data_IF_617035597767
#
_entry.id   IF_617035597767
#
_cell.length_a   1.000
_cell.length_b   1.000
_cell.length_c   1.000
_cell.angle_alpha   90.00
_cell.angle_beta   90.00
_cell.angle_gamma   90.00
#
_symmetry.space_group_name_H-M   'P 1'
#
loop_
_entity.id
_entity.type
_entity.pdbx_description
1 polymer ?
#
# COMPACT_ATOMS: atom_id res chain seq x y z
N UNK A 1 -44.27 7.47 -8.77
CA UNK A 1 -43.12 6.54 -8.43
C UNK A 1 -41.80 7.42 -7.98
N UNK A 2 -41.41 7.70 -7.03
CA UNK A 2 -40.27 8.14 -6.32
C UNK A 2 -39.33 6.91 -6.46
N UNK A 3 -38.05 7.35 -7.24
CA UNK A 3 -37.08 6.67 -7.44
C UNK A 3 -36.32 6.51 -6.05
N UNK A 4 -35.66 5.26 -5.95
CA UNK A 4 -35.32 4.60 -4.49
C UNK A 4 -33.78 5.77 -4.53
N UNK A 5 -34.56 6.11 -3.41
CA UNK A 5 -33.05 6.69 -2.81
C UNK A 5 -31.75 6.47 -2.86
N UNK A 6 -30.65 6.32 -3.66
CA UNK A 6 -29.22 5.17 -3.45
C UNK A 6 -28.80 5.83 -1.97
N UNK A 7 -28.93 4.72 -1.17
CA UNK A 7 -28.12 4.45 0.19
C UNK A 7 -26.50 4.85 0.13
N UNK A 8 -26.22 5.90 0.78
CA UNK A 8 -24.79 6.55 0.48
C UNK A 8 -23.69 4.99 0.85
N UNK A 9 -23.74 3.84 0.78
CA UNK A 9 -22.64 3.14 1.45
C UNK A 9 -21.36 3.32 2.31
N UNK A 10 -21.29 3.04 3.27
CA UNK A 10 -20.24 4.04 3.88
C UNK A 10 -19.25 3.39 3.29
N UNK A 11 -18.04 3.69 2.71
CA UNK A 11 -17.16 3.42 2.05
C UNK A 11 -15.83 3.02 2.91
N UNK A 12 -15.99 1.54 3.57
CA UNK A 12 -15.00 0.63 4.29
C UNK A 12 -13.75 1.56 4.20
N UNK A 13 -12.43 2.14 4.63
CA UNK A 13 -12.17 2.27 3.91
C UNK A 13 -10.48 0.86 3.75
N UNK A 14 -9.43 1.05 2.54
CA UNK A 14 -9.15 0.63 2.10
C UNK A 14 -7.35 0.12 3.29
N UNK A 15 -7.39 -0.69 3.29
CA UNK A 15 -6.02 -0.47 4.33
C UNK A 15 -4.94 -1.44 3.75
N UNK A 16 -4.93 -2.28 3.13
CA UNK A 16 -4.36 -2.82 2.19
C UNK A 16 -4.18 -3.01 0.87
N UNK A 17 -3.44 -2.77 0.04
CA UNK A 17 -3.38 -2.50 -1.84
C UNK A 17 -2.80 -3.43 -2.10
N UNK A 18 -3.28 -4.60 -3.21
CA UNK A 18 -2.10 -4.90 -3.51
C UNK A 18 -1.06 -4.57 -5.17
N UNK A 19 -0.33 -4.90 -5.94
CA UNK A 19 0.79 -4.10 -6.60
C UNK A 19 -0.13 -2.95 -7.41
N UNK A 20 -1.01 -3.53 -7.74
CA UNK A 20 -1.76 -2.60 -9.28
C UNK A 20 -2.57 -1.30 -8.58
N UNK A 21 -3.01 -1.83 -7.11
CA UNK A 21 -3.67 -0.31 -6.57
C UNK A 21 -2.62 0.55 -6.12
N UNK A 22 -1.53 -0.14 -5.20
CA UNK A 22 -0.14 0.65 -4.79
C UNK A 22 0.58 1.65 -6.21
N UNK A 23 0.64 0.90 -6.80
CA UNK A 23 1.17 1.59 -8.06
C UNK A 23 0.10 2.58 -8.75
N UNK A 24 -1.27 2.48 -8.84
CA UNK A 24 -2.40 3.53 -9.16
C UNK A 24 -2.26 4.61 -7.90
N UNK A 25 -1.85 4.22 -7.00
CA UNK A 25 -1.53 5.00 -5.69
C UNK A 25 -0.31 6.30 -5.86
N UNK A 26 0.49 5.50 -6.46
CA UNK A 26 1.90 6.14 -7.13
C UNK A 26 2.00 7.32 -8.53
N UNK A 27 0.59 7.24 -9.44
CA UNK A 27 0.46 7.25 -10.21
C UNK A 27 1.82 6.47 -11.45
N UNK A 28 1.94 5.49 -10.96
CA UNK A 28 2.75 4.66 -12.07
C UNK A 28 2.46 3.22 -12.62
N UNK A 29 3.28 2.70 -13.50
CA UNK A 29 2.26 1.40 -13.99
C UNK A 29 2.94 0.68 -13.07
N UNK A 30 2.35 -0.66 -13.32
CA UNK A 30 2.50 -1.98 -12.80
C UNK A 30 3.73 -2.17 -12.49
N UNK A 31 4.27 -2.35 -14.36
CA UNK A 31 5.28 -2.50 -14.08
C UNK A 31 7.09 -1.50 -13.56
N UNK A 32 7.15 -0.20 -13.61
CA UNK A 32 7.36 0.25 -12.59
C UNK A 32 6.98 0.20 -11.21
N UNK A 33 6.13 0.32 -11.07
CA UNK A 33 6.30 -0.23 -9.67
C UNK A 33 7.14 -1.57 -9.11
N UNK A 34 6.66 -2.76 -9.96
CA UNK A 34 7.95 -4.36 -9.31
C UNK A 34 9.55 -3.37 -9.80
N UNK A 35 9.42 -3.05 -10.73
CA UNK A 35 10.75 -2.61 -10.50
C UNK A 35 11.50 -1.57 -9.60
N UNK A 36 10.71 -0.78 -9.23
CA UNK A 36 11.04 -0.64 -7.65
C UNK A 36 10.99 -0.80 -6.66
N UNK A 37 10.26 -2.12 -6.51
CA UNK A 37 10.09 -2.85 -5.39
C UNK A 37 11.41 -4.42 -5.58
N UNK A 38 11.30 -4.47 -6.38
CA UNK A 38 12.98 -5.27 -6.50
C UNK A 38 14.35 -4.14 -6.66
N UNK A 39 14.04 -2.70 -6.54
CA UNK A 39 15.16 -1.94 -6.44
C UNK A 39 15.25 -1.69 -4.85
N UNK A 40 14.05 -2.40 -3.65
CA UNK A 40 14.03 -1.69 -2.32
C UNK A 40 13.44 0.01 -2.45
N UNK A 41 13.06 0.48 -3.43
CA UNK A 41 12.61 1.85 -3.61
C UNK A 41 10.93 1.88 -2.99
N UNK A 42 10.36 1.45 -2.57
CA UNK A 42 9.75 1.29 -1.90
C UNK A 42 9.14 0.15 -0.66
N UNK A 43 8.48 0.59 0.22
CA UNK A 43 8.29 -0.16 1.64
C UNK A 43 7.85 -1.71 1.04
N UNK A 44 7.61 -2.79 2.36
CA UNK A 44 7.98 -4.19 2.63
C UNK A 44 6.56 -4.29 2.38
N UNK A 45 6.64 -5.48 1.50
CA UNK A 45 5.37 -6.04 1.56
C UNK A 45 4.92 -6.69 2.54
N UNK A 46 4.16 -6.61 2.78
CA UNK A 46 3.23 -7.44 4.11
C UNK A 46 2.72 -8.95 3.25
N UNK A 47 2.87 -9.99 4.04
CA UNK A 47 2.96 -11.33 2.91
C UNK A 47 1.44 -11.43 3.70
N UNK A 48 0.14 -11.64 3.31
CA UNK A 48 -0.84 -12.51 4.07
C UNK A 48 -0.84 -13.96 3.55
N UNK A 49 -0.96 -14.49 5.04
CA UNK A 49 -1.42 -16.24 4.78
C UNK A 49 -2.85 -16.68 4.19
N UNK A 50 -3.57 -16.87 3.08
CA UNK A 50 -4.61 -16.91 2.86
C UNK A 50 -5.07 -18.64 2.60
N UNK A 51 -4.70 -19.46 3.69
CA UNK A 51 -5.22 -20.93 3.46
C UNK A 51 -3.19 -21.57 2.33
N UNK A 52 -3.38 -22.41 1.38
CA UNK A 52 -2.65 -22.86 1.14
C UNK A 52 -2.09 -21.50 0.52
N UNK A 53 -2.70 -20.50 -0.02
CA UNK A 53 -2.14 -19.07 -0.56
C UNK A 53 -1.31 -17.98 -0.11
N UNK A 54 -0.09 -17.71 -1.00
CA UNK A 54 0.29 -16.79 0.15
C UNK A 54 -0.31 -14.86 -0.99
N UNK A 55 -0.63 -13.84 -0.45
CA UNK A 55 -0.45 -12.39 -1.13
C UNK A 55 0.37 -11.55 -0.88
N UNK A 56 0.99 -10.97 -1.03
CA UNK A 56 2.00 -9.61 -1.12
C UNK A 56 1.27 -8.36 -1.12
N UNK A 57 0.89 -7.79 -0.21
CA UNK A 57 0.04 -6.77 -0.09
C UNK A 57 0.87 -5.15 0.68
N UNK A 58 0.36 -4.23 0.22
CA UNK A 58 0.61 -2.78 0.65
C UNK A 58 -0.40 -2.44 1.24
N UNK A 59 0.19 -1.77 3.08
CA UNK A 59 -0.33 -1.08 3.56
C UNK A 59 -0.40 0.21 3.33
N UNK A 60 -1.81 0.63 2.70
CA UNK A 60 -2.19 2.05 2.39
C UNK A 60 -1.42 3.34 3.41
N UNK A 61 -1.93 3.00 4.57
CA UNK A 61 -1.74 4.26 5.27
C UNK A 61 0.44 4.31 5.48
N UNK A 62 0.80 3.12 5.17
CA UNK A 62 2.52 3.05 5.33
C UNK A 62 2.74 3.92 4.17
N UNK A 63 2.21 3.38 2.80
CA UNK A 63 2.32 4.16 1.91
C UNK A 63 2.28 5.72 1.52
N UNK A 64 1.71 6.53 2.37
CA UNK A 64 1.59 7.69 2.48
C UNK A 64 2.34 8.46 3.64
N UNK A 65 2.25 7.25 5.19
CA UNK A 65 3.55 7.94 5.66
C UNK A 65 5.08 7.82 4.93
N UNK A 66 4.90 6.62 3.74
CA UNK A 66 6.75 6.77 3.28
C UNK A 66 6.66 7.91 2.03
N UNK A 67 5.58 8.54 1.87
CA UNK A 67 5.98 9.29 0.62
C UNK A 67 5.99 10.96 1.36
N UNK A 68 5.20 10.86 2.53
CA UNK A 68 5.31 12.01 3.01
C UNK A 68 6.53 12.21 3.81
N UNK A 69 7.61 10.81 4.44
CA UNK A 69 8.85 10.79 4.69
C UNK A 69 9.67 11.23 3.60
N UNK A 70 9.43 11.20 2.36
CA UNK A 70 9.95 11.80 1.34
C UNK A 70 10.74 10.52 0.38
N UNK A 71 9.67 9.63 0.29
CA UNK A 71 10.10 8.36 -0.48
C UNK A 71 11.32 7.43 -0.18
N UNK A 72 12.09 7.53 0.88
CA UNK A 72 13.28 6.94 1.31
C UNK A 72 13.28 5.69 1.03
N UNK A 73 14.53 5.07 0.88
CA UNK A 73 14.92 3.76 0.00
C UNK A 73 14.16 2.63 1.46
N UNK A 74 13.93 1.46 1.11
CA UNK A 74 13.35 0.34 1.98
C UNK A 74 14.31 0.28 3.22
N UNK A 75 15.55 0.04 3.09
CA UNK A 75 16.48 -0.43 4.04
C UNK A 75 16.53 1.21 5.21
N UNK A 76 16.38 2.75 4.59
CA UNK A 76 16.68 3.60 5.56
C UNK A 76 14.93 3.87 6.44
N UNK A 77 13.87 3.45 5.11
CA UNK A 77 12.68 3.52 5.54
C UNK A 77 12.12 2.48 6.87
N UNK A 78 12.96 1.00 6.72
CA UNK A 78 12.88 0.49 7.70
C UNK A 78 13.44 0.71 9.41
N UNK A 79 14.91 1.34 9.39
CA UNK A 79 15.08 1.98 10.20
C UNK A 79 14.60 2.97 10.78
N UNK A 80 14.11 4.19 10.08
CA UNK A 80 13.49 5.50 10.81
C UNK A 80 11.94 4.77 11.44
N UNK A 81 11.17 3.45 11.01
CA UNK A 81 9.84 2.74 11.41
C UNK A 81 10.38 2.26 12.98
N UNK A 82 11.76 1.24 12.70
CA UNK A 82 12.79 0.59 13.86
C UNK A 82 12.63 1.56 14.81
N UNK A 83 13.07 2.97 14.89
CA UNK A 83 13.05 3.77 15.90
C UNK A 83 12.33 4.65 16.25
N UNK A 84 11.14 4.48 15.64
CA UNK A 84 9.88 4.87 16.64
C UNK A 84 9.01 4.00 17.24
N UNK A 85 9.60 2.78 17.37
CA UNK A 85 8.85 1.64 18.59
C UNK A 85 9.52 1.98 20.13
N UNK A 86 8.67 2.98 20.67
CA UNK A 86 9.61 3.00 22.31
C UNK A 86 8.10 3.04 22.90
#
# INVERSE_FOLDING_TARGET
>A
MPAPKRRRARAVPVLLTDARGAAAALCLSRSAFYSLDAQGAVPEALTLGLGARRRRLWSVLELHEWVSAGTPPRHEWARMRKGGAR
#
